data_IF_916961855643
#
_entry.id   IF_916961855643
#
_cell.length_a   1.000
_cell.length_b   1.000
_cell.length_c   1.000
_cell.angle_alpha   90.00
_cell.angle_beta   90.00
_cell.angle_gamma   90.00
#
_symmetry.space_group_name_H-M   'P 1'
#
loop_
_entity.id
_entity.type
_entity.pdbx_description
1 polymer ?
#
# COMPACT_ATOMS: atom_id res chain seq x y z
N UNK A 1 19.26 -18.19 16.72
CA UNK A 1 19.09 -17.72 16.62
C UNK A 1 18.84 -17.50 15.76
N UNK A 2 18.86 -17.26 15.87
CA UNK A 2 18.70 -17.11 15.14
C UNK A 2 18.18 -17.11 14.90
N UNK A 3 17.97 -17.19 15.29
CA UNK A 3 17.18 -16.20 14.04
C UNK A 3 17.40 -16.40 14.14
N UNK A 4 16.83 -15.93 14.18
CA UNK A 4 16.03 -15.37 14.08
C UNK A 4 16.21 -14.89 13.44
N UNK A 5 15.72 -14.74 13.92
CA UNK A 5 15.49 -14.15 13.52
C UNK A 5 16.09 -13.04 12.71
N UNK A 6 15.99 -13.48 12.65
CA UNK A 6 15.81 -12.46 11.89
C UNK A 6 15.95 -12.06 11.11
N UNK A 7 16.54 -11.70 10.92
CA UNK A 7 15.97 -12.51 9.69
C UNK A 7 14.76 -12.09 9.31
N UNK A 8 13.89 -11.13 10.12
CA UNK A 8 13.11 -10.59 9.74
C UNK A 8 12.53 -9.54 9.51
N UNK A 9 13.65 -8.54 8.74
CA UNK A 9 13.61 -7.57 7.95
C UNK A 9 13.33 -8.14 6.13
N UNK A 10 13.96 -9.06 6.03
CA UNK A 10 13.71 -9.79 4.89
C UNK A 10 12.54 -9.93 4.62
N UNK A 11 11.58 -10.54 5.58
CA UNK A 11 10.51 -11.25 5.83
C UNK A 11 9.27 -10.09 5.41
N UNK A 12 9.50 -9.30 5.77
CA UNK A 12 8.74 -7.85 5.58
C UNK A 12 8.99 -7.57 3.89
N UNK A 13 9.96 -7.78 3.32
CA UNK A 13 10.40 -7.24 1.90
C UNK A 13 9.76 -8.32 1.08
N UNK A 14 10.34 -9.61 1.41
CA UNK A 14 9.85 -10.73 0.45
C UNK A 14 9.03 -11.93 1.33
N UNK A 15 8.68 -12.95 0.05
CA UNK A 15 8.06 -14.01 0.66
C UNK A 15 6.24 -14.11 1.09
N UNK A 16 5.75 -15.10 1.40
CA UNK A 16 4.33 -14.68 1.23
C UNK A 16 3.90 -14.39 1.71
N UNK A 17 4.59 -13.88 3.02
CA UNK A 17 3.36 -12.83 3.87
C UNK A 17 3.10 -11.20 3.37
N UNK A 18 4.60 -10.89 2.37
CA UNK A 18 4.73 -10.09 1.66
C UNK A 18 3.05 -9.74 0.88
N UNK A 19 4.13 -11.27 -0.30
CA UNK A 19 2.84 -11.03 -1.45
C UNK A 19 1.25 -11.30 -1.06
N UNK A 20 1.09 -11.51 0.53
CA UNK A 20 -0.50 -11.59 0.93
C UNK A 20 -0.74 -10.11 1.36
N UNK A 21 0.23 -9.07 1.93
CA UNK A 21 0.24 -7.97 2.38
C UNK A 21 -0.33 -6.87 0.95
N UNK A 22 0.20 -7.07 -0.65
CA UNK A 22 0.04 -6.55 -1.64
C UNK A 22 -0.66 -7.15 -1.92
N UNK A 23 -1.04 -7.93 -1.82
CA UNK A 23 -2.32 -8.43 -2.34
C UNK A 23 -3.36 -7.90 -1.73
N UNK A 24 -3.40 -7.80 -0.71
CA UNK A 24 -4.37 -7.11 -0.04
C UNK A 24 -4.44 -5.49 -0.16
N UNK A 25 -3.35 -4.91 -0.49
CA UNK A 25 -3.08 -3.57 -0.90
C UNK A 25 -3.97 -3.36 -1.92
N UNK A 26 -3.15 -4.33 -2.93
CA UNK A 26 -3.82 -4.06 -4.27
C UNK A 26 -5.54 -3.73 -4.44
N UNK A 27 -5.84 -5.02 -3.90
CA UNK A 27 -7.32 -4.84 -3.54
C UNK A 27 -8.28 -3.62 -3.12
N UNK A 28 -7.36 -2.75 -1.70
CA UNK A 28 -7.86 -1.88 -1.61
C UNK A 28 -7.56 -0.42 -2.13
N UNK A 29 -6.91 -0.75 -2.97
CA UNK A 29 -7.00 0.35 -4.07
C UNK A 29 -7.49 0.10 -5.30
N UNK A 30 -8.64 -0.52 -5.19
CA UNK A 30 -9.13 -0.91 -6.79
C UNK A 30 -10.52 0.20 -6.81
N UNK A 31 -10.39 0.13 -8.25
CA UNK A 31 -11.64 1.42 -8.80
C UNK A 31 -12.93 1.13 -8.99
N UNK A 32 -14.31 1.57 -8.14
CA UNK A 32 -14.80 1.70 -9.36
C UNK A 32 -15.98 0.90 -8.32
N UNK A 33 -16.70 -0.01 -8.17
CA UNK A 33 -17.52 -0.72 -7.13
C UNK A 33 -16.76 -0.87 -5.93
N UNK A 34 -15.68 -1.32 -6.05
CA UNK A 34 -15.12 -2.43 -4.71
C UNK A 34 -14.22 -1.18 -4.57
N UNK A 35 -14.65 0.57 -4.65
CA UNK A 35 -13.73 1.23 -4.12
C UNK A 35 -14.18 1.91 -2.63
N UNK A 36 -13.09 1.92 -2.26
CA UNK A 36 -13.08 1.76 -0.33
C UNK A 36 -14.00 0.57 0.33
N UNK A 37 -14.40 -0.29 -0.22
CA UNK A 37 -14.93 -1.49 0.02
C UNK A 37 -13.87 -2.08 0.95
N UNK A 38 -14.24 -2.70 1.98
CA UNK A 38 -13.46 -3.69 2.73
C UNK A 38 -12.78 -5.08 1.68
N UNK A 39 -11.76 -5.55 2.67
CA UNK A 39 -10.96 -6.66 1.46
C UNK A 39 -10.99 -7.92 1.82
N UNK A 40 -11.35 -8.01 2.60
CA UNK A 40 -12.16 -9.55 3.85
C UNK A 40 -12.62 -10.38 2.74
N UNK A 41 -13.40 -9.48 2.27
CA UNK A 41 -14.11 -11.40 1.59
C UNK A 41 -13.14 -11.31 0.18
N UNK A 42 -13.13 -10.94 -0.38
CA UNK A 42 -12.19 -10.81 -2.02
C UNK A 42 -11.02 -11.42 -1.51
N UNK A 43 -10.32 -11.27 -0.47
CA UNK A 43 -9.27 -12.04 0.39
C UNK A 43 -9.60 -13.52 0.51
N UNK A 44 -10.98 -13.56 1.56
CA UNK A 44 -10.87 -14.94 1.52
C UNK A 44 -11.39 -15.70 0.34
N UNK A 45 -12.05 -14.88 -0.59
CA UNK A 45 -11.95 -16.09 -2.04
C UNK A 45 -10.75 -17.19 -2.61
N UNK A 46 -10.02 -15.81 -2.12
CA UNK A 46 -8.63 -16.11 -3.61
C UNK A 46 -7.85 -17.42 -1.74
N UNK A 47 -8.23 -17.06 -0.68
CA UNK A 47 -7.02 -17.43 0.24
C UNK A 47 -8.39 -18.22 1.50
N UNK A 48 -8.87 -19.53 1.14
CA UNK A 48 -9.72 -19.62 2.32
C UNK A 48 -9.16 -20.39 3.49
N UNK A 49 -7.82 -20.34 3.21
CA UNK A 49 -7.73 -21.15 4.66
C UNK A 49 -6.94 -19.93 5.80
N UNK A 50 -7.05 -18.89 5.25
CA UNK A 50 -7.19 -17.34 6.34
C UNK A 50 -8.44 -17.23 6.90
N UNK A 51 -7.66 -17.38 8.34
CA UNK A 51 -8.76 -16.68 9.20
C UNK A 51 -9.55 -15.52 9.58
N UNK A 52 -10.34 -15.12 10.43
CA UNK A 52 -11.29 -14.21 10.15
C UNK A 52 -10.37 -12.97 10.65
N UNK A 53 -9.96 -13.64 11.97
CA UNK A 53 -8.50 -12.42 12.72
C UNK A 53 -7.36 -12.60 11.73
N UNK A 54 -6.91 -13.19 10.96
CA UNK A 54 -5.74 -13.01 9.74
C UNK A 54 -6.26 -11.75 8.40
N UNK A 55 -7.30 -11.85 8.16
CA UNK A 55 -8.35 -11.00 7.05
C UNK A 55 -8.10 -10.00 7.37
N UNK A 56 -8.67 -9.85 8.97
CA UNK A 56 -8.67 -8.32 9.90
C UNK A 56 -7.59 -7.31 9.99
N UNK A 57 -6.56 -8.25 10.33
CA UNK A 57 -5.32 -7.92 10.44
C UNK A 57 -4.77 -6.99 9.16
N UNK A 58 -5.10 -8.33 8.08
CA UNK A 58 -4.35 -7.61 6.56
C UNK A 58 -4.93 -6.43 5.94
N UNK A 59 -6.10 -6.44 5.72
CA UNK A 59 -6.98 -5.14 6.33
C UNK A 59 -6.50 -4.06 6.89
N UNK A 60 -6.19 -4.08 7.98
CA UNK A 60 -5.90 -2.92 8.53
C UNK A 60 -4.33 -2.56 8.87
N UNK A 61 -3.48 -3.20 8.18
CA UNK A 61 -2.19 -3.35 7.56
C UNK A 61 -2.44 -2.63 6.34
N UNK A 62 -2.94 -3.00 5.45
CA UNK A 62 -3.49 -2.72 4.02
C UNK A 62 -4.00 -0.85 4.04
N UNK A 63 -5.16 -0.87 4.72
CA UNK A 63 -5.43 0.86 5.10
C UNK A 63 -4.51 1.55 5.19
N UNK A 64 -3.48 1.26 6.54
CA UNK A 64 -3.05 1.77 6.93
C UNK A 64 -1.50 2.43 6.24
N UNK A 65 -1.48 1.42 4.82
CA UNK A 65 -0.32 1.79 4.04
C UNK A 65 -1.13 2.03 3.05
N UNK A 66 -1.93 2.44 2.97
CA UNK A 66 -2.77 3.13 1.47
C UNK A 66 -2.87 4.37 2.29
N UNK A 67 -3.20 4.57 3.01
CA UNK A 67 -3.46 5.78 3.52
C UNK A 67 -1.97 7.10 3.68
N UNK A 68 -1.40 5.74 4.65
CA UNK A 68 0.24 6.78 4.59
C UNK A 68 0.43 7.23 3.12
N UNK A 69 0.31 6.13 2.25
CA UNK A 69 1.22 6.87 0.45
C UNK A 69 0.32 7.83 0.15
N UNK A 70 -0.81 8.10 0.60
CA UNK A 70 -2.16 8.90 -0.27
C UNK A 70 -1.11 10.28 -0.19
N UNK A 71 -1.68 9.73 1.63
CA UNK A 71 -1.09 11.54 2.37
C UNK A 71 0.67 11.51 2.21
N UNK A 72 1.30 11.15 2.16
CA UNK A 72 2.93 11.49 1.23
C UNK A 72 2.92 12.20 0.15
N UNK A 73 2.29 11.48 -1.01
CA UNK A 73 1.75 12.06 -2.30
C UNK A 73 1.35 13.68 -2.44
N UNK A 74 0.42 13.48 -1.41
CA UNK A 74 -0.37 14.71 -1.37
C UNK A 74 0.81 15.88 -0.97
N UNK A 75 1.58 15.47 0.32
CA UNK A 75 2.53 16.45 0.73
C UNK A 75 3.41 16.87 -0.13
N UNK A 76 3.98 15.74 -0.80
CA UNK A 76 5.11 15.95 -1.61
C UNK A 76 4.38 17.12 -2.95
N UNK A 77 3.11 17.03 -3.27
CA UNK A 77 2.40 17.43 -4.41
C UNK A 77 2.31 19.24 -3.74
N UNK A 78 1.77 19.47 -2.84
CA UNK A 78 2.00 20.67 -1.94
C UNK A 78 3.57 21.38 -2.15
N UNK A 79 4.29 20.65 -1.78
CA UNK A 79 5.46 21.22 -2.17
C UNK A 79 6.47 21.19 -3.74
N UNK A 80 6.21 20.08 -4.63
CA UNK A 80 6.55 20.84 -5.88
C UNK A 80 5.83 20.23 -7.08
N UNK A 81 4.19 20.59 -6.44
CA UNK A 81 2.97 20.01 -8.26
C UNK A 81 3.38 19.06 -8.64
N UNK A 82 3.11 19.51 -10.10
CA UNK A 82 3.87 18.50 -11.16
C UNK A 82 5.01 17.99 -11.33
N UNK A 83 6.06 18.58 -10.91
CA UNK A 83 7.58 18.25 -10.49
C UNK A 83 7.72 17.15 -9.64
N UNK A 84 6.71 16.92 -8.59
CA UNK A 84 6.72 15.78 -7.76
C UNK A 84 7.25 14.46 -8.69
N UNK A 85 8.67 14.43 -7.71
CA UNK A 85 8.83 13.01 -8.26
C UNK A 85 8.93 11.61 -7.91
N UNK A 86 8.61 10.69 -8.28
CA UNK A 86 8.24 9.29 -7.67
C UNK A 86 9.08 8.52 -7.22
N UNK A 87 10.54 8.49 -7.26
CA UNK A 87 11.58 8.05 -6.56
C UNK A 87 11.44 8.70 -4.94
N UNK A 88 11.44 9.52 -4.75
CA UNK A 88 10.88 11.11 -3.35
C UNK A 88 9.94 9.77 -2.83
N UNK A 89 8.95 9.67 -3.15
CA UNK A 89 8.07 8.83 -2.42
C UNK A 89 8.01 7.48 -2.39
N UNK A 90 8.89 6.85 -3.46
CA UNK A 90 9.16 5.41 -3.32
C UNK A 90 10.05 5.56 -1.90
N UNK A 91 11.27 6.50 -2.20
CA UNK A 91 12.09 6.54 -0.65
C UNK A 91 11.29 6.10 0.54
N UNK A 92 10.23 6.89 0.49
CA UNK A 92 9.51 7.97 1.98
C UNK A 92 8.95 6.35 2.25
N UNK A 93 7.64 6.05 1.51
CA UNK A 93 7.43 4.38 1.64
C UNK A 93 7.79 3.07 2.19
N UNK A 94 8.97 3.00 1.33
CA UNK A 94 9.70 2.01 1.28
C UNK A 94 10.23 2.14 2.87
N UNK A 95 10.68 3.01 3.35
CA UNK A 95 11.57 2.96 4.42
C UNK A 95 10.27 2.98 5.43
N UNK A 96 9.23 3.10 5.28
CA UNK A 96 8.44 2.90 6.03
C UNK A 96 7.76 1.62 6.23
N UNK A 97 7.35 0.90 5.01
CA UNK A 97 6.87 -0.50 4.64
C UNK A 97 7.62 -0.77 3.31
N UNK A 98 8.32 -1.49 4.11
CA UNK A 98 9.84 -2.30 2.95
C UNK A 98 8.56 -3.42 1.84
N UNK A 99 7.82 -3.60 2.79
CA UNK A 99 7.03 -4.51 1.86
C UNK A 99 6.16 -4.39 0.55
N UNK A 100 5.99 -2.90 0.61
CA UNK A 100 5.25 -2.82 -0.75
C UNK A 100 6.14 -2.88 -1.85
N UNK A 101 5.35 -3.96 -2.59
CA UNK A 101 6.18 -4.03 -4.26
C UNK A 101 5.69 -3.02 -4.83
N UNK A 102 6.57 -2.49 -6.22
CA UNK A 102 6.94 -1.84 -6.83
C UNK A 102 5.67 -1.28 -7.88
N UNK A 103 4.83 -2.23 -8.03
CA UNK A 103 3.73 -2.18 -8.56
C UNK A 103 2.55 -1.12 -8.22
N UNK A 104 2.44 -1.49 -6.27
CA UNK A 104 1.57 -1.00 -5.89
C UNK A 104 1.96 0.13 -5.11
N UNK A 105 3.52 0.50 -5.22
CA UNK A 105 3.96 1.75 -5.27
C UNK A 105 3.68 3.00 -6.45
N UNK A 106 3.33 1.99 -7.63
CA UNK A 106 3.40 2.73 -8.92
C UNK A 106 1.68 3.46 -8.46
N UNK A 107 0.85 2.38 -8.25
CA UNK A 107 -0.22 2.46 -7.88
C UNK A 107 -0.78 3.72 -6.70
N UNK A 108 -0.04 3.34 -5.61
CA UNK A 108 -0.34 4.70 -4.60
C UNK A 108 0.10 6.07 -5.03
N UNK A 109 1.14 6.13 -6.06
CA UNK A 109 1.79 7.37 -6.12
C UNK A 109 0.53 7.95 -7.04
N UNK A 110 0.30 7.20 -8.65
CA UNK A 110 -0.85 7.06 -9.08
C UNK A 110 -2.10 8.32 -8.70
N UNK A 111 -2.45 7.47 -7.66
CA UNK A 111 -3.93 7.46 -7.23
C UNK A 111 -3.77 8.75 -6.09
N UNK A 112 -2.61 8.99 -5.86
CA UNK A 112 -2.24 9.95 -4.70
C UNK A 112 -2.07 11.68 -5.55
N UNK A 113 -1.94 11.20 -6.67
CA UNK A 113 -1.24 12.06 -7.56
C UNK A 113 -2.75 12.70 -8.36
N UNK A 114 -3.64 11.61 -8.49
CA UNK A 114 -4.60 12.43 -8.89
C UNK A 114 -5.59 13.04 -7.76
N UNK A 115 -5.98 12.64 -6.70
CA UNK A 115 -6.48 13.73 -5.95
C UNK A 115 -5.73 14.72 -5.29
N UNK A 116 -4.57 14.77 -5.59
CA UNK A 116 -3.82 16.01 -5.37
C UNK A 116 -4.07 16.58 -6.46
N UNK A 117 -3.77 16.10 -7.64
CA UNK A 117 -3.78 17.39 -8.77
C UNK A 117 -6.08 17.88 -8.58
N UNK A 118 -6.88 17.11 -8.12
CA UNK A 118 -7.83 17.13 -7.87
C UNK A 118 -8.40 18.34 -7.05
N UNK A 119 -7.97 18.49 -6.16
CA UNK A 119 -7.91 19.21 -5.05
C UNK A 119 -7.27 20.29 -4.78
N UNK A 120 -6.08 20.35 -5.68
CA UNK A 120 -4.61 21.90 -5.81
C UNK A 120 -5.44 22.29 -7.13
N UNK A 121 -5.90 21.27 -8.03
CA UNK A 121 -6.25 22.72 -9.34
C UNK A 121 -5.19 22.43 -10.14
N UNK A 122 -3.68 21.48 -10.11
CA UNK A 122 -3.05 21.94 -11.45
C UNK A 122 -2.95 20.50 -12.30
N UNK A 123 -2.81 20.74 -13.74
CA UNK A 123 -3.22 20.22 -14.33
C UNK A 123 -2.05 20.11 -15.32
#
# INVERSE_FOLDING_TARGET
>A
MTGHFRRRGTDTAAGPRSDLLNEGLHLAMAWGEDWLQPIQERLAQRHPELSRRELDEIDAICRTAMRFGHDEVYDLALKSGVDTKREDFDSIVSARYPWVNGRNLAQLFNQGMYYAWKDMGFA
#
